data_IF_307531056839
#
_entry.id   IF_307531056839
#
_cell.length_a   1.000
_cell.length_b   1.000
_cell.length_c   1.000
_cell.angle_alpha   90.00
_cell.angle_beta   90.00
_cell.angle_gamma   90.00
#
_symmetry.space_group_name_H-M   'P 1'
#
loop_
_entity.id
_entity.type
_entity.pdbx_description
1 polymer ?
#
# COMPACT_ATOMS: atom_id res chain seq x y z
N UNK A 1 12.46 2.90 32.36
CA UNK A 1 12.45 2.58 30.65
C UNK A 1 12.84 4.63 30.50
N UNK A 2 13.89 3.69 29.51
CA UNK A 2 14.48 5.37 29.27
C UNK A 2 13.67 6.04 28.25
N UNK A 3 13.69 7.47 27.72
CA UNK A 3 13.17 8.40 27.11
C UNK A 3 13.30 7.76 25.44
N UNK A 4 14.33 7.09 25.50
CA UNK A 4 14.81 6.88 23.93
C UNK A 4 14.07 5.58 23.96
N UNK A 5 13.78 4.59 24.45
CA UNK A 5 12.93 2.79 24.78
C UNK A 5 11.90 3.75 24.26
N UNK A 6 10.81 4.16 25.13
CA UNK A 6 9.67 4.42 25.17
C UNK A 6 9.45 5.34 23.98
N UNK A 7 10.23 6.35 23.09
CA UNK A 7 9.69 6.61 21.93
C UNK A 7 10.02 5.37 20.80
N UNK A 8 11.13 4.88 20.89
CA UNK A 8 10.92 3.49 20.00
C UNK A 8 9.71 2.54 19.97
N UNK A 9 9.48 2.47 21.43
CA UNK A 9 8.09 1.51 21.62
C UNK A 9 7.06 2.55 20.81
N UNK A 10 6.58 3.20 20.96
CA UNK A 10 5.50 3.93 20.44
C UNK A 10 5.67 4.11 18.78
N UNK A 11 6.94 4.58 18.28
CA UNK A 11 7.66 4.60 16.71
C UNK A 11 7.06 2.24 16.03
N UNK A 12 7.81 1.72 17.17
CA UNK A 12 7.11 0.29 16.50
C UNK A 12 6.00 0.02 16.64
N UNK A 13 4.92 0.52 17.75
CA UNK A 13 3.41 0.50 17.70
C UNK A 13 2.73 0.90 16.47
N UNK A 14 3.53 2.37 16.21
CA UNK A 14 2.56 2.94 15.26
C UNK A 14 2.77 2.50 13.66
N UNK A 15 4.35 2.23 13.93
CA UNK A 15 4.83 0.69 12.46
C UNK A 15 3.84 -0.11 12.29
N UNK A 16 3.17 -0.61 13.18
CA UNK A 16 2.35 -2.08 13.13
C UNK A 16 1.11 -1.45 12.84
N UNK A 17 0.61 -0.49 13.41
CA UNK A 17 -0.69 0.26 13.16
C UNK A 17 -0.79 0.76 11.78
N UNK A 18 0.49 1.44 11.32
CA UNK A 18 0.42 1.68 9.95
C UNK A 18 0.27 0.88 9.05
N UNK A 19 1.31 -1.03 9.01
CA UNK A 19 0.84 -1.93 8.24
C UNK A 19 -0.36 -2.75 8.39
N UNK A 20 -0.95 -2.88 9.47
CA UNK A 20 -2.49 -2.62 9.55
C UNK A 20 -3.10 -1.91 8.53
N UNK A 21 -3.49 -0.76 8.51
CA UNK A 21 -3.48 -0.09 7.83
C UNK A 21 -3.65 -0.45 6.50
N UNK A 22 -2.47 -0.53 6.07
CA UNK A 22 -1.71 -0.75 4.39
C UNK A 22 -2.45 -2.32 3.79
N UNK A 23 -2.22 -3.17 5.09
CA UNK A 23 -2.97 -4.04 4.63
C UNK A 23 -4.33 -4.39 4.16
N UNK A 24 -5.01 -3.61 4.83
CA UNK A 24 -6.87 -3.25 5.17
C UNK A 24 -6.74 -2.52 3.84
N UNK A 25 -5.96 -1.13 3.28
CA UNK A 25 -6.34 -0.41 2.00
C UNK A 25 -6.01 -1.05 1.14
N UNK A 26 -5.13 -2.06 0.91
CA UNK A 26 -4.54 -2.47 -0.45
C UNK A 26 -4.72 -3.65 -0.42
N UNK A 27 -5.46 -4.69 0.75
CA UNK A 27 -6.29 -5.76 -0.33
C UNK A 27 -7.48 -5.90 -1.44
N UNK A 28 -7.95 -4.74 -1.49
CA UNK A 28 -8.46 -4.11 -3.07
C UNK A 28 -7.78 -4.14 -4.19
N UNK A 29 -5.73 -3.85 -4.13
CA UNK A 29 -5.25 -4.35 -5.06
C UNK A 29 -4.63 -5.56 -5.67
N UNK A 30 -5.33 -6.36 -4.27
CA UNK A 30 -4.73 -7.84 -4.96
C UNK A 30 -6.18 -8.77 -5.23
N UNK A 31 -7.36 -8.35 -4.91
CA UNK A 31 -8.52 -8.57 -4.63
C UNK A 31 -9.74 -8.77 -5.57
N UNK A 32 -9.62 -7.38 -5.80
CA UNK A 32 -10.52 -6.64 -6.36
C UNK A 32 -11.06 -7.10 -7.81
N UNK A 33 -10.01 -6.99 -8.83
CA UNK A 33 -10.28 -7.97 -9.79
C UNK A 33 -11.00 -9.73 -9.61
N UNK A 34 -10.29 -10.02 -8.79
CA UNK A 34 -11.12 -12.03 -9.14
C UNK A 34 -12.21 -12.21 -7.91
N UNK A 35 -12.73 -10.76 -7.22
CA UNK A 35 -14.13 -10.52 -7.01
C UNK A 35 -14.72 -10.24 -7.86
N UNK A 36 -14.54 -9.18 -8.36
CA UNK A 36 -15.63 -8.69 -9.60
C UNK A 36 -15.72 -9.51 -10.69
N UNK A 37 -15.12 -10.30 -11.29
CA UNK A 37 -14.74 -11.80 -12.16
C UNK A 37 -16.09 -13.08 -11.70
N UNK A 38 -15.85 -12.38 -9.99
CA UNK A 38 -16.16 -13.66 -9.74
C UNK A 38 -15.58 -15.11 -8.97
N UNK A 39 -14.49 -15.22 -9.44
CA UNK A 39 -13.38 -15.92 -9.22
C UNK A 39 -13.46 -16.60 -7.86
N UNK A 40 -13.24 -15.26 -6.94
CA UNK A 40 -13.25 -15.83 -5.75
C UNK A 40 -14.46 -14.92 -5.42
N UNK A 41 -15.03 -15.36 -3.74
CA UNK A 41 -16.24 -14.96 -3.10
C UNK A 41 -15.35 -13.59 -2.26
N UNK A 42 -16.20 -12.98 -1.85
CA UNK A 42 -14.97 -11.38 -0.93
C UNK A 42 -14.46 -12.05 0.00
N UNK A 43 -15.29 -12.81 0.71
CA UNK A 43 -14.54 -13.66 2.10
C UNK A 43 -13.72 -14.49 1.82
N UNK A 44 -13.63 -15.04 1.03
CA UNK A 44 -12.52 -15.85 0.50
C UNK A 44 -11.22 -15.47 0.27
N UNK A 45 -11.37 -13.98 -0.51
CA UNK A 45 -10.29 -13.06 -1.71
C UNK A 45 -9.59 -12.89 -0.24
N UNK A 46 -10.32 -12.37 0.41
CA UNK A 46 -9.50 -11.74 2.17
C UNK A 46 -8.78 -12.89 2.32
N UNK A 47 -8.94 -13.74 3.20
CA UNK A 47 -8.75 -14.60 3.69
C UNK A 47 -7.37 -15.48 2.73
N UNK A 48 -7.51 -15.22 2.09
CA UNK A 48 -6.01 -16.41 1.09
C UNK A 48 -5.03 -15.11 0.95
N UNK A 49 -5.76 -13.69 0.62
CA UNK A 49 -4.53 -12.70 0.43
C UNK A 49 -3.83 -12.37 1.91
N UNK A 50 -4.86 -12.27 2.86
CA UNK A 50 -4.01 -12.19 4.77
C UNK A 50 -3.27 -13.26 4.84
N UNK A 51 -2.92 -15.28 4.40
CA UNK A 51 -2.17 -15.65 4.60
C UNK A 51 -0.91 -15.78 3.45
N UNK A 52 -1.51 -15.14 2.65
CA UNK A 52 -0.56 -14.74 1.30
C UNK A 52 0.51 -13.52 1.81
N UNK A 53 -0.59 -12.61 2.00
CA UNK A 53 0.45 -11.65 2.43
C UNK A 53 1.35 -11.83 4.15
N UNK A 54 1.46 -12.49 4.60
CA UNK A 54 1.61 -13.24 6.07
C UNK A 54 3.10 -14.05 5.54
N UNK A 55 2.83 -15.14 4.92
CA UNK A 55 4.30 -16.00 3.97
C UNK A 55 4.81 -14.91 2.94
N UNK A 56 4.31 -13.88 2.38
CA UNK A 56 5.39 -13.33 1.08
C UNK A 56 6.33 -12.22 2.24
N UNK A 57 5.53 -12.10 3.45
CA UNK A 57 6.21 -10.59 4.14
C UNK A 57 7.80 -11.86 4.55
N UNK A 58 7.57 -13.35 5.38
CA UNK A 58 8.96 -13.88 5.50
C UNK A 58 10.18 -14.31 4.25
N UNK A 59 9.57 -14.32 3.10
CA UNK A 59 9.93 -14.66 2.14
C UNK A 59 11.81 -13.47 1.42
N UNK A 60 11.57 -12.67 1.89
CA UNK A 60 12.70 -11.32 1.56
C UNK A 60 12.42 -9.95 2.35
N UNK A 61 13.77 -9.34 2.53
CA UNK A 61 14.19 -8.68 3.28
C UNK A 61 14.61 -7.43 2.54
N UNK A 62 14.79 -7.55 1.28
CA UNK A 62 15.74 -6.37 0.22
C UNK A 62 15.52 -5.01 0.31
N UNK A 63 14.06 -4.93 0.13
CA UNK A 63 13.29 -3.36 0.65
C UNK A 63 13.05 -2.69 1.55
N UNK A 64 13.18 -3.98 2.94
CA UNK A 64 13.36 -3.21 4.10
C UNK A 64 14.93 -2.74 4.30
N UNK A 65 15.90 -3.81 3.80
CA UNK A 65 17.49 -2.80 4.02
C UNK A 65 17.49 -1.97 2.96
N UNK A 66 16.65 -1.79 1.66
CA UNK A 66 16.71 -0.21 1.18
C UNK A 66 15.92 1.11 1.84
N UNK A 67 15.24 0.55 2.58
CA UNK A 67 14.42 1.88 3.57
C UNK A 67 15.68 2.04 4.64
N UNK A 68 15.95 0.93 5.23
CA UNK A 68 16.41 1.20 6.87
C UNK A 68 18.09 1.91 6.03
N UNK A 69 18.61 1.87 4.93
CA UNK A 69 19.76 2.51 4.75
C UNK A 69 19.82 3.08 3.11
N UNK A 70 20.10 4.72 3.46
CA UNK A 70 20.10 5.59 2.44
C UNK A 70 19.46 6.50 1.96
N UNK A 71 17.90 6.98 2.49
CA UNK A 71 17.08 7.31 2.69
C UNK A 71 16.62 8.77 3.49
N UNK A 72 17.13 8.25 4.42
CA UNK A 72 17.67 9.90 5.64
C UNK A 72 18.87 9.38 6.59
N UNK A 73 19.35 10.60 7.02
CA UNK A 73 20.75 10.35 7.73
C UNK A 73 20.22 9.90 8.57
N UNK A 74 20.98 8.98 9.19
CA UNK A 74 20.66 7.79 10.99
C UNK A 74 21.10 9.04 12.09
N UNK A 75 21.72 10.09 11.29
CA UNK A 75 22.32 10.99 12.98
C UNK A 75 21.06 11.92 13.32
N UNK A 76 20.39 12.36 12.02
CA UNK A 76 19.23 12.66 12.48
C UNK A 76 17.95 11.75 12.96
N UNK A 77 18.09 10.69 12.68
CA UNK A 77 17.03 9.85 13.33
C UNK A 77 17.38 9.67 15.00
N UNK A 78 18.46 9.68 14.89
CA UNK A 78 19.50 9.48 16.13
C UNK A 78 18.82 10.44 17.27
N UNK A 79 18.93 12.04 16.57
CA UNK A 79 18.82 12.89 17.51
C UNK A 79 17.64 13.11 17.85
N UNK A 80 16.28 12.94 16.80
CA UNK A 80 14.82 13.09 16.93
C UNK A 80 13.90 11.43 16.47
N UNK A 81 14.02 10.43 17.25
CA UNK A 81 13.40 9.37 16.44
C UNK A 81 11.93 9.90 17.06
N UNK A 82 11.39 10.19 17.76
CA UNK A 82 10.35 10.96 17.47
C UNK A 82 9.50 11.74 16.15
N UNK A 83 10.36 11.98 15.01
CA UNK A 83 9.96 12.39 14.04
C UNK A 83 9.13 11.02 12.75
N UNK A 84 9.97 9.74 12.90
CA UNK A 84 9.34 8.95 12.30
C UNK A 84 8.08 8.47 12.57
N UNK A 85 8.00 8.63 14.19
CA UNK A 85 6.63 8.74 14.68
C UNK A 85 5.64 9.26 14.20
N UNK A 86 5.74 10.85 14.12
CA UNK A 86 5.04 11.89 13.11
C UNK A 86 4.84 11.41 12.04
N UNK A 87 5.94 11.37 10.88
CA UNK A 87 5.87 10.97 9.54
C UNK A 87 4.76 9.56 9.24
N UNK A 88 5.04 8.43 10.27
CA UNK A 88 4.10 7.55 10.03
C UNK A 88 2.64 8.07 10.89
N UNK A 89 2.39 8.77 11.63
CA UNK A 89 1.07 9.20 12.11
C UNK A 89 0.38 10.05 10.59
N UNK A 90 1.27 10.76 10.13
CA UNK A 90 0.76 11.62 8.72
C UNK A 90 0.27 10.56 7.49
N UNK A 91 1.52 9.72 7.55
CA UNK A 91 0.56 8.41 6.41
C UNK A 91 -0.37 7.81 7.12
N UNK A 92 -0.69 7.02 8.33
CA UNK A 92 -1.83 6.65 8.49
C UNK A 92 -3.16 7.35 8.53
N UNK A 93 -3.34 8.65 9.26
CA UNK A 93 -4.10 9.55 8.86
C UNK A 93 -4.71 9.99 6.78
N UNK A 94 -3.95 9.79 6.63
CA UNK A 94 -3.87 10.15 4.99
C UNK A 94 -4.33 9.03 4.37
N UNK A 95 -3.65 7.79 4.74
CA UNK A 95 -4.59 6.30 4.24
C UNK A 95 -5.89 6.18 4.61
N UNK A 96 -6.18 6.29 6.05
CA UNK A 96 -7.86 6.69 6.24
C UNK A 96 -8.55 7.45 5.58
N UNK A 97 -8.24 8.50 5.49
CA UNK A 97 -8.76 9.91 4.80
C UNK A 97 -8.96 9.65 3.42
N UNK A 98 -8.22 9.07 2.43
CA UNK A 98 -8.14 7.94 1.36
C UNK A 98 -9.56 7.40 1.40
N UNK A 99 -9.27 6.04 2.04
CA UNK A 99 -10.48 5.07 2.21
C UNK A 99 -11.62 5.39 2.70
N UNK A 100 -11.67 6.23 3.57
CA UNK A 100 -13.02 7.34 3.84
C UNK A 100 -13.97 7.25 2.36
N UNK A 101 -12.93 8.15 1.65
CA UNK A 101 -13.56 8.71 -0.01
C UNK A 101 -13.60 7.42 -0.67
N UNK A 102 -12.79 6.44 -0.74
CA UNK A 102 -12.84 4.72 -1.49
C UNK A 102 -11.60 4.69 -2.36
N UNK A 103 -10.97 5.84 -2.02
CA UNK A 103 -10.02 6.62 -2.93
C UNK A 103 -8.65 5.85 -3.07
N UNK A 104 -8.44 4.76 -4.28
CA UNK A 104 -7.19 4.10 -4.45
C UNK A 104 -5.96 5.20 -4.54
N UNK A 105 -5.66 5.26 -3.28
CA UNK A 105 -4.22 5.52 -2.96
C UNK A 105 -2.56 4.95 -2.66
N UNK A 106 -1.49 5.48 -2.78
CA UNK A 106 -0.71 4.55 -2.51
C UNK A 106 0.08 4.83 -1.29
N UNK A 107 -0.19 3.35 -0.06
CA UNK A 107 0.41 3.68 1.00
C UNK A 107 1.23 3.87 0.84
N UNK A 108 2.84 3.38 0.54
CA UNK A 108 4.03 3.45 0.16
C UNK A 108 4.31 4.83 -0.13
N UNK A 109 3.35 5.95 -0.77
CA UNK A 109 3.75 6.89 -1.30
C UNK A 109 3.12 8.00 0.20
N UNK A 110 2.40 7.53 0.59
CA UNK A 110 1.73 8.04 2.19
C UNK A 110 2.91 8.04 3.50
N UNK A 111 3.75 6.76 3.42
CA UNK A 111 4.73 6.60 4.00
C UNK A 111 5.75 7.39 4.10
N UNK A 112 6.47 7.15 2.12
CA UNK A 112 7.30 8.01 2.09
C UNK A 112 7.05 9.87 2.36
N UNK A 113 6.02 10.16 1.94
CA UNK A 113 5.66 11.33 2.36
C UNK A 113 5.57 12.21 3.70
N UNK A 114 4.95 11.28 4.41
CA UNK A 114 4.78 11.53 5.91
C UNK A 114 6.18 11.90 6.51
N UNK A 115 7.29 10.52 5.91
CA UNK A 115 8.42 10.50 7.01
C UNK A 115 9.42 11.66 6.13
N UNK A 116 9.30 11.72 4.55
CA UNK A 116 10.12 13.54 4.29
C UNK A 116 9.13 14.68 4.80
N UNK A 117 8.38 14.79 5.26
CA UNK A 117 7.76 15.90 5.90
C UNK A 117 8.22 15.76 6.73
N UNK A 118 8.18 15.02 7.81
CA UNK A 118 8.46 14.89 9.49
C UNK A 118 10.06 15.32 9.32
N UNK A 119 10.94 14.67 8.38
CA UNK A 119 12.39 15.16 8.12
C UNK A 119 12.78 16.57 7.74
N UNK A 120 12.03 16.74 6.83
CA UNK A 120 12.25 18.50 6.21
C UNK A 120 11.66 19.47 7.72
N UNK A 121 10.84 19.55 8.52
CA UNK A 121 10.28 19.91 9.54
C UNK A 121 11.43 19.93 10.60
N UNK A 122 11.55 18.19 11.33
CA UNK A 122 12.89 18.13 12.47
C UNK A 122 14.40 18.79 12.10
N UNK A 123 14.50 18.66 10.91
CA UNK A 123 16.00 18.56 10.28
C UNK A 123 16.70 19.14 9.11
N UNK A 124 15.39 20.25 8.60
CA UNK A 124 15.79 20.56 7.29
C UNK A 124 15.56 19.81 5.44
N UNK A 125 15.81 20.37 4.68
CA UNK A 125 15.64 19.85 3.24
C UNK A 125 16.69 18.98 2.99
N UNK A 126 17.95 19.41 3.63
CA UNK A 126 18.89 18.78 3.60
C UNK A 126 19.29 17.11 4.35
N UNK A 127 18.09 16.85 5.38
CA UNK A 127 18.02 15.82 6.24
C UNK A 127 17.69 14.78 5.15
N UNK A 128 16.75 14.73 3.88
CA UNK A 128 16.45 14.03 3.03
C UNK A 128 17.52 13.67 1.63
N UNK A 129 17.77 12.44 0.99
CA UNK A 129 18.41 12.00 0.58
C UNK A 129 17.66 12.06 -0.79
N UNK A 130 17.39 13.50 -1.75
CA UNK A 130 16.92 13.68 -2.87
C UNK A 130 16.87 12.69 -3.88
N UNK A 131 18.10 12.37 -4.23
CA UNK A 131 18.79 11.62 -4.98
C UNK A 131 18.18 10.16 -4.89
N UNK A 132 18.05 9.65 -3.75
CA UNK A 132 17.20 8.05 -3.23
C UNK A 132 15.76 8.54 -3.36
N UNK A 133 15.42 9.29 -3.01
CA UNK A 133 13.63 9.81 -2.91
C UNK A 133 13.53 9.80 -4.60
N UNK A 134 14.16 10.70 -5.41
CA UNK A 134 13.93 10.67 -7.16
C UNK A 134 13.93 9.06 -7.64
N UNK A 135 15.10 8.38 -7.37
CA UNK A 135 15.65 7.17 -7.94
C UNK A 135 14.83 5.79 -7.29
N UNK A 136 14.29 5.41 -6.08
CA UNK A 136 13.86 4.56 -5.77
C UNK A 136 12.14 4.78 -5.33
N UNK A 137 11.66 5.93 -5.29
CA UNK A 137 10.42 6.22 -5.22
C UNK A 137 9.60 6.87 -6.75
N UNK A 138 10.46 8.67 -6.82
CA UNK A 138 9.51 9.02 -8.00
C UNK A 138 9.47 8.23 -9.29
N UNK A 139 10.55 7.97 -9.30
CA UNK A 139 10.75 7.50 -10.74
C UNK A 139 10.14 6.01 -10.89
N UNK A 140 10.27 5.08 -10.47
CA UNK A 140 9.77 4.09 -9.95
C UNK A 140 8.32 4.11 -9.72
N UNK A 141 7.79 5.31 -9.33
CA UNK A 141 6.05 5.21 -9.13
C UNK A 141 5.75 5.72 -10.52
N UNK A 142 6.55 6.80 -11.69
CA UNK A 142 6.05 7.22 -12.63
C UNK A 142 5.79 5.98 -14.02
N UNK A 143 7.18 5.38 -13.65
CA UNK A 143 7.38 4.22 -14.90
C UNK A 143 6.68 2.89 -14.66
N UNK A 144 6.45 1.99 -13.57
CA UNK A 144 5.94 1.29 -13.17
C UNK A 144 4.28 1.19 -13.45
N UNK A 145 3.23 1.96 -13.56
CA UNK A 145 2.02 1.75 -13.81
C UNK A 145 2.13 1.77 -15.47
N UNK A 146 3.12 1.99 -16.32
CA UNK A 146 3.14 2.09 -17.46
C UNK A 146 3.65 0.94 -18.32
N UNK A 147 5.32 0.33 -17.55
CA UNK A 147 5.60 -1.01 -17.58
C UNK A 147 4.58 -2.32 -17.74
N UNK A 148 4.08 -1.80 -15.96
CA UNK A 148 2.51 -2.84 -15.74
C UNK A 148 1.76 -3.31 -16.97
N UNK A 149 0.97 -1.93 -17.33
CA UNK A 149 -0.32 -1.62 -17.97
C UNK A 149 0.24 -2.24 -19.27
N UNK A 150 1.44 -2.00 -20.36
CA UNK A 150 1.68 -2.46 -21.37
C UNK A 150 2.29 -3.86 -21.46
N UNK A 151 2.70 -4.56 -20.75
CA UNK A 151 2.70 -5.84 -19.96
C UNK A 151 1.67 -6.62 -20.14
N UNK A 152 0.67 -6.36 -19.27
CA UNK A 152 -0.65 -6.47 -19.63
C UNK A 152 -1.62 -6.30 -20.74
N UNK A 153 -1.59 -4.98 -21.32
CA UNK A 153 -2.13 -4.90 -22.51
C UNK A 153 -1.80 -5.86 -23.39
N UNK A 154 -0.71 -6.39 -23.87
CA UNK A 154 0.09 -7.36 -24.67
C UNK A 154 -0.52 -8.80 -24.28
N UNK A 155 -0.61 -8.78 -22.66
CA UNK A 155 -0.98 -10.18 -22.76
C UNK A 155 -1.88 -10.37 -22.73
N UNK A 156 -3.33 -9.37 -22.61
CA UNK A 156 -4.79 -9.44 -22.68
C UNK A 156 -4.79 -10.02 -24.62
N UNK A 157 -3.95 -8.78 -24.94
CA UNK A 157 -4.33 -9.34 -26.62
C UNK A 157 -3.89 -10.67 -27.28
N UNK A 158 -2.97 -10.98 -26.70
CA UNK A 158 -2.57 -12.73 -27.12
C UNK A 158 -3.56 -13.60 -26.57
N UNK A 159 -4.01 -13.31 -24.84
CA UNK A 159 -4.69 -14.45 -24.49
C UNK A 159 -6.17 -13.91 -25.52
N UNK A 160 -7.07 -13.37 -25.69
CA UNK A 160 -7.89 -13.08 -26.89
C UNK A 160 -7.81 -13.34 -28.02
N UNK A 161 -6.37 -13.29 -28.44
CA UNK A 161 -6.41 -14.47 -29.96
C UNK A 161 -6.09 -15.58 -30.00
N UNK A 162 -5.66 -16.00 -28.90
CA UNK A 162 -5.21 -17.51 -28.96
C UNK A 162 -6.43 -18.43 -28.54
N UNK A 163 -7.91 -18.05 -27.50
CA UNK A 163 -8.68 -18.22 -27.03
C UNK A 163 -10.15 -18.23 -28.42
N UNK A 164 -10.42 -19.42 -28.75
CA UNK A 164 -11.65 -19.35 -30.02
C UNK A 164 -12.63 -19.45 -28.91
N UNK A 165 -13.20 -18.38 -30.05
CA UNK A 165 -14.94 -17.51 -29.39
C UNK A 165 -15.75 -18.50 -29.28
N UNK A 166 -15.73 -20.01 -29.80
CA UNK A 166 -16.69 -20.46 -29.76
C UNK A 166 -17.26 -21.63 -28.11
N UNK A 167 -16.09 -21.28 -27.40
CA UNK A 167 -16.17 -21.98 -25.82
C UNK A 167 -15.75 -21.31 -24.85
N UNK A 168 -16.74 -19.96 -25.00
CA UNK A 168 -16.91 -19.06 -23.80
C UNK A 168 -16.66 -19.37 -22.86
N UNK A 169 -17.89 -20.19 -22.37
CA UNK A 169 -18.16 -21.38 -21.08
C UNK A 169 -17.07 -21.53 -19.97
N UNK A 170 -16.50 -22.55 -21.24
CA UNK A 170 -15.53 -23.50 -20.75
C UNK A 170 -14.06 -22.53 -20.66
N UNK A 171 -13.76 -21.53 -21.01
CA UNK A 171 -12.69 -20.94 -21.53
C UNK A 171 -13.40 -20.15 -20.33
N UNK A 172 -14.34 -19.16 -19.90
CA UNK A 172 -14.66 -18.71 -18.27
C UNK A 172 -13.99 -19.35 -17.60
N UNK A 173 -14.47 -20.80 -17.20
CA UNK A 173 -14.25 -21.47 -16.43
C UNK A 173 -12.59 -22.02 -16.09
N UNK A 174 -12.12 -22.23 -17.05
CA UNK A 174 -10.28 -22.24 -16.84
C UNK A 174 -9.82 -21.28 -15.86
N UNK A 175 -10.31 -19.84 -17.06
CA UNK A 175 -9.54 -18.26 -16.74
C UNK A 175 -9.99 -17.78 -15.33
N UNK A 176 -11.14 -18.33 -15.10
CA UNK A 176 -11.65 -17.82 -13.10
C UNK A 176 -10.34 -19.17 -11.97
N UNK A 177 -10.24 -19.95 -12.66
CA UNK A 177 -9.50 -21.04 -12.14
C UNK A 177 -7.99 -20.58 -11.72
N UNK A 178 -6.99 -20.29 -13.16
CA UNK A 178 -6.13 -19.43 -13.55
C UNK A 178 -6.03 -18.07 -12.60
N UNK A 179 -7.26 -17.31 -12.39
CA UNK A 179 -6.79 -16.21 -12.17
C UNK A 179 -7.21 -16.08 -10.32
N UNK A 180 -7.80 -17.44 -9.64
CA UNK A 180 -7.36 -17.78 -8.15
C UNK A 180 -6.14 -17.97 -8.11
N UNK A 181 -5.31 -18.47 -9.07
CA UNK A 181 -3.71 -18.76 -8.61
C UNK A 181 -2.92 -17.05 -9.03
N UNK A 182 -2.91 -16.47 -9.82
CA UNK A 182 -2.51 -15.21 -10.37
C UNK A 182 -2.78 -13.95 -9.36
N UNK A 183 -4.46 -13.90 -8.76
CA UNK A 183 -4.48 -13.26 -7.63
C UNK A 183 -3.77 -13.90 -6.14
N UNK A 184 -3.87 -14.84 -6.08
CA UNK A 184 -2.97 -15.28 -4.65
C UNK A 184 -1.62 -14.93 -4.95
N UNK A 185 -1.01 -15.04 -6.28
CA UNK A 185 -0.08 -14.37 -6.56
C UNK A 185 0.37 -12.89 -6.55
N UNK A 186 -0.36 -12.32 -6.92
CA UNK A 186 -0.60 -10.74 -6.21
C UNK A 186 -0.11 -10.66 -4.89
N UNK A 187 -1.35 -11.27 -4.03
CA UNK A 187 -1.41 -10.95 -2.61
C UNK A 187 0.13 -11.52 -2.00
N UNK A 188 0.82 -12.50 -2.18
CA UNK A 188 1.86 -12.99 -1.74
C UNK A 188 3.21 -11.98 -2.47
N UNK A 189 3.08 -11.51 -3.35
CA UNK A 189 3.95 -10.33 -3.66
C UNK A 189 3.97 -9.26 -3.20
N UNK A 190 2.64 -8.77 -2.75
CA UNK A 190 1.96 -7.68 -2.29
C UNK A 190 2.66 -7.69 -0.72
N UNK A 191 3.00 -9.10 -0.13
CA UNK A 191 3.39 -9.48 1.27
C UNK A 191 4.98 -8.98 1.23
N UNK A 192 5.52 -9.52 -0.03
CA UNK A 192 7.13 -9.46 -0.32
C UNK A 192 7.65 -7.95 -0.42
N UNK A 193 6.78 -6.92 -0.62
CA UNK A 193 6.76 -5.58 -0.99
C UNK A 193 6.35 -4.64 0.26
N UNK A 194 5.01 -5.05 0.45
CA UNK A 194 4.42 -4.30 1.20
C UNK A 194 4.72 -3.91 2.86
N UNK A 195 4.87 -5.53 3.13
CA UNK A 195 5.35 -6.01 4.70
C UNK A 195 6.65 -5.42 5.09
N UNK A 196 7.64 -5.55 4.16
CA UNK A 196 8.94 -4.87 4.05
C UNK A 196 9.22 -3.46 4.52
N UNK A 197 8.27 -2.37 3.91
CA UNK A 197 8.12 -1.03 3.76
C UNK A 197 8.06 -1.34 5.66
N UNK A 198 7.08 -1.80 6.47
CA UNK A 198 7.28 -0.89 8.24
C UNK A 198 8.57 -1.69 8.66
N UNK A 199 8.95 -3.07 7.98
CA UNK A 199 10.12 -3.78 8.96
C UNK A 199 11.33 -2.74 8.57
N UNK A 200 11.63 -2.16 7.19
CA UNK A 200 12.03 -1.28 7.30
C UNK A 200 12.66 0.07 8.18
N UNK A 201 11.44 0.59 8.83
CA UNK A 201 10.90 2.07 9.13
C UNK A 201 11.01 1.24 10.83
N UNK A 202 10.92 0.09 11.70
CA UNK A 202 11.16 -0.29 12.34
C UNK A 202 12.55 -0.57 12.71
N UNK A 203 13.08 -1.18 11.85
CA UNK A 203 14.62 -1.56 11.48
C UNK A 203 15.43 -0.22 11.71
N UNK A 204 15.20 0.54 10.90
CA UNK A 204 15.76 2.47 10.88
C UNK A 204 15.72 2.88 11.99
N UNK A 205 14.65 2.78 12.99
CA UNK A 205 14.39 3.34 14.41
C UNK A 205 15.07 2.63 15.37
N UNK A 206 15.62 0.97 15.66
CA UNK A 206 16.06 0.77 16.15
C UNK A 206 18.07 0.69 16.12
N UNK A 207 18.13 0.42 14.42
CA UNK A 207 19.35 1.28 14.30
C UNK A 207 20.13 2.40 14.90
N UNK A 208 19.38 3.61 14.75
CA UNK A 208 19.43 4.63 14.83
C UNK A 208 19.00 4.72 16.57
N UNK A 209 18.35 4.16 17.17
CA UNK A 209 18.26 4.33 18.76
C UNK A 209 19.19 3.63 19.66
N UNK A 210 20.03 2.79 18.41
CA UNK A 210 21.60 1.75 18.88
C UNK A 210 20.97 0.70 19.40
N UNK A 211 19.85 -0.15 19.32
CA UNK A 211 19.26 -1.29 19.85
C UNK A 211 19.57 -2.51 18.86
N UNK A 212 20.04 -2.11 17.89
CA UNK A 212 20.77 -3.12 16.69
C UNK A 212 21.58 -2.27 15.60
N UNK A 213 22.46 -3.06 15.18
CA UNK A 213 23.76 -2.88 14.58
C UNK A 213 23.19 -2.24 13.13
N UNK A 214 23.84 -1.10 12.52
CA UNK A 214 23.71 -0.71 11.49
C UNK A 214 24.18 -1.92 10.22
N UNK A 215 23.32 -1.90 9.04
CA UNK A 215 23.99 -2.74 7.91
C UNK A 215 23.37 -4.52 8.40
N UNK A 216 22.34 -4.56 9.51
CA UNK A 216 21.80 -5.96 9.98
C UNK A 216 20.54 -5.76 9.67
N UNK A 217 19.84 -6.82 8.69
CA UNK A 217 18.72 -6.84 8.26
C UNK A 217 17.46 -7.23 9.23
N UNK A 218 16.21 -6.93 8.96
CA UNK A 218 15.26 -7.02 10.03
C UNK A 218 15.05 -8.09 11.11
N UNK A 219 15.19 -7.60 12.50
CA UNK A 219 14.81 -9.07 13.34
C UNK A 219 14.30 -9.91 13.21
N UNK A 220 14.18 -10.89 13.52
CA UNK A 220 13.27 -11.73 13.43
C UNK A 220 11.89 -11.57 13.92
N UNK A 221 11.61 -10.85 15.00
CA UNK A 221 10.52 -10.62 15.57
C UNK A 221 9.92 -9.24 14.96
N UNK A 222 10.95 -8.11 14.00
CA UNK A 222 10.09 -7.59 13.36
C UNK A 222 9.40 -8.15 11.51
N UNK A 223 9.63 -9.37 11.54
CA UNK A 223 9.29 -9.74 10.32
C UNK A 223 8.09 -10.48 10.12
N UNK A 224 8.18 -11.09 11.92
CA UNK A 224 6.77 -11.91 12.03
C UNK A 224 5.54 -10.90 12.32
N UNK A 225 6.13 -9.81 13.68
CA UNK A 225 4.71 -8.49 13.75
C UNK A 225 4.50 -7.63 12.86
N UNK A 226 5.49 -7.15 11.46
CA UNK A 226 5.42 -6.88 10.37
C UNK A 226 3.86 -7.41 9.69
N UNK A 227 4.71 -8.93 9.94
CA UNK A 227 3.75 -10.22 8.93
C UNK A 227 2.38 -10.20 9.06
N UNK A 228 2.02 -10.34 10.42
CA UNK A 228 0.87 -10.47 11.19
C UNK A 228 -0.19 -9.20 10.99
N UNK A 229 0.95 -8.02 11.19
CA UNK A 229 0.48 -6.70 10.91
C UNK A 229 -1.08 -6.34 9.93
N UNK A 230 0.34 -6.66 8.87
CA UNK A 230 -0.21 -6.22 7.33
C UNK A 230 -1.20 -7.56 6.89
N UNK A 231 -0.74 -9.32 7.61
CA UNK A 231 -1.95 -10.27 7.07
C UNK A 231 -3.27 -9.56 7.74
N UNK A 232 -3.30 -9.28 9.20
CA UNK A 232 -4.99 -9.01 9.85
C UNK A 232 -5.13 -7.53 9.09
N UNK A 233 -4.40 -6.77 8.65
CA UNK A 233 -5.49 -5.71 7.91
C UNK A 233 -5.79 -5.89 7.02
N UNK A 234 -5.04 -6.69 6.35
CA UNK A 234 -5.79 -7.85 4.88
C UNK A 234 -6.90 -8.22 5.18
N UNK A 235 -6.96 -8.88 6.35
CA UNK A 235 -8.13 -9.72 6.50
C UNK A 235 -9.50 -8.67 6.56
N UNK A 236 -8.71 -7.83 7.16
CA UNK A 236 -9.89 -6.88 7.93
C UNK A 236 -10.91 -6.20 6.59
N UNK A 237 -10.35 -6.28 5.47
CA UNK A 237 -10.95 -6.15 3.89
C UNK A 237 -10.23 -4.87 4.00
N UNK A 238 -11.22 -4.11 2.31
CA UNK A 238 -10.76 -2.83 2.07
C UNK A 238 -11.70 -2.41 1.18
N UNK A 239 -13.18 -2.60 2.30
CA UNK A 239 -14.14 -2.57 1.14
C UNK A 239 -14.94 -1.20 0.40
N UNK A 240 -14.61 0.02 1.06
CA UNK A 240 -14.55 1.08 0.32
C UNK A 240 -13.90 1.37 -1.02
N UNK A 241 -12.57 0.91 -0.95
CA UNK A 241 -12.01 1.21 -2.17
C UNK A 241 -11.87 -0.50 -3.03
N UNK A 242 -12.25 -1.89 -2.79
CA UNK A 242 -12.63 -2.80 -3.45
C UNK A 242 -14.14 -2.56 -4.29
N UNK A 243 -14.99 -1.26 -3.77
CA UNK A 243 -15.98 -0.83 -4.67
C UNK A 243 -16.00 -0.56 -5.52
N UNK A 244 -14.59 0.71 -5.51
CA UNK A 244 -14.37 1.32 -6.38
C UNK A 244 -13.23 1.04 -7.45
N UNK A 245 -12.78 0.30 -7.19
CA UNK A 245 -11.77 -0.64 -8.12
C UNK A 245 -12.02 -2.15 -8.34
N UNK A 246 -13.17 -2.65 -8.13
CA UNK A 246 -13.66 -3.57 -9.23
C UNK A 246 -14.48 -3.88 -10.22
N UNK A 247 -15.42 -2.23 -10.16
CA UNK A 247 -15.81 -2.11 -11.26
C UNK A 247 -15.62 -0.71 -11.87
N UNK A 248 -15.03 0.00 -11.60
CA UNK A 248 -15.28 1.08 -12.04
C UNK A 248 -14.08 1.94 -12.90
N UNK A 249 -12.91 1.37 -13.31
CA UNK A 249 -11.98 1.33 -14.25
C UNK A 249 -12.42 0.89 -15.68
N UNK A 250 -12.43 -0.46 -15.83
CA UNK A 250 -12.46 -1.46 -16.85
C UNK A 250 -14.02 -2.12 -16.46
N UNK A 251 -14.50 -3.02 -17.56
CA UNK A 251 -14.94 -3.95 -17.21
C UNK A 251 -14.13 -5.32 -17.62
N UNK A 252 -14.00 -5.91 -16.39
CA UNK A 252 -13.14 -7.01 -16.68
C UNK A 252 -13.34 -8.50 -16.18
N UNK A 253 -13.24 -9.31 -17.60
CA UNK A 253 -13.54 -10.83 -17.82
C UNK A 253 -12.23 -11.21 -17.37
N UNK A 254 -12.88 -12.63 -17.12
CA UNK A 254 -11.95 -13.49 -16.45
C UNK A 254 -10.50 -13.87 -16.94
N UNK A 255 -10.35 -13.84 -17.92
CA UNK A 255 -8.96 -13.69 -19.21
C UNK A 255 -8.21 -12.22 -19.45
N UNK A 256 -9.14 -11.50 -18.74
CA UNK A 256 -8.46 -9.85 -18.75
C UNK A 256 -7.94 -9.75 -17.05
N UNK A 257 -9.06 -10.61 -16.06
CA UNK A 257 -7.99 -10.31 -14.66
C UNK A 257 -6.94 -11.54 -14.72
N UNK A 258 -6.69 -12.67 -15.24
CA UNK A 258 -5.57 -13.41 -14.68
C UNK A 258 -4.46 -12.61 -15.37
N UNK A 259 -4.70 -11.82 -16.74
CA UNK A 259 -3.62 -11.15 -17.83
C UNK A 259 -3.15 -9.86 -16.45
N UNK A 260 -4.06 -8.92 -16.21
CA UNK A 260 -3.87 -7.87 -14.95
C UNK A 260 -3.03 -8.38 -13.83
N UNK A 261 -3.42 -9.51 -13.27
CA UNK A 261 -3.11 -10.17 -12.16
C UNK A 261 -1.47 -10.69 -11.78
N UNK A 262 -1.36 -11.15 -13.21
CA UNK A 262 -0.04 -11.84 -13.07
C UNK A 262 0.90 -10.69 -13.79
N UNK A 263 0.82 -9.98 -14.45
CA UNK A 263 1.51 -8.79 -15.28
C UNK A 263 1.96 -8.08 -13.93
N UNK A 264 1.02 -7.52 -12.73
CA UNK A 264 0.72 -7.28 -11.87
C UNK A 264 1.84 -8.16 -10.67
N UNK A 265 2.01 -9.09 -10.36
CA UNK A 265 2.65 -9.60 -9.67
C UNK A 265 4.29 -10.02 -9.84
N UNK A 266 4.08 -10.03 -11.34
CA UNK A 266 5.60 -10.32 -11.58
C UNK A 266 5.86 -8.89 -11.64
N UNK A 267 5.65 -7.71 -11.51
CA UNK A 267 6.38 -6.29 -11.82
C UNK A 267 6.99 -6.28 -10.17
N UNK A 268 6.14 -6.62 -9.46
CA UNK A 268 6.07 -6.54 -8.22
C UNK A 268 7.34 -7.24 -7.66
N UNK A 269 7.21 -8.43 -7.64
CA UNK A 269 8.12 -9.35 -7.53
C UNK A 269 9.70 -8.93 -8.08
N UNK A 270 9.87 -8.09 -9.10
CA UNK A 270 10.20 -7.87 -9.87
C UNK A 270 11.28 -6.63 -9.31
N UNK A 271 10.63 -6.08 -8.58
CA UNK A 271 10.70 -4.68 -8.03
C UNK A 271 11.52 -4.76 -6.55
N UNK A 272 10.68 -6.06 -5.90
CA UNK A 272 10.75 -6.20 -4.72
C UNK A 272 12.62 -6.41 -4.88
N UNK A 273 12.49 -7.70 -5.61
CA UNK A 273 14.17 -8.30 -5.84
C UNK A 273 15.31 -7.67 -6.07
N UNK A 274 14.70 -5.89 -6.87
CA UNK A 274 15.63 -5.00 -6.96
C UNK A 274 15.70 -3.99 -5.98
N UNK A 275 15.02 -4.71 -4.44
CA UNK A 275 14.57 -3.58 -3.50
C UNK A 275 14.09 -1.69 -3.88
N UNK A 276 13.46 -1.91 -4.87
CA UNK A 276 11.85 -0.77 -5.20
C UNK A 276 11.18 -0.85 -4.12
N UNK A 277 11.09 0.45 -3.80
CA UNK A 277 10.26 0.45 -2.86
C UNK A 277 8.99 0.97 -3.94
N UNK A 278 7.82 0.36 -4.63
CA UNK A 278 6.98 0.44 -5.52
C UNK A 278 5.78 0.52 -5.02
N UNK A 279 4.77 1.33 -5.46
CA UNK A 279 3.49 1.06 -5.31
C UNK A 279 2.81 -0.29 -6.27
N UNK A 280 2.10 -0.64 -4.69
CA UNK A 280 1.41 -2.00 -5.87
C UNK A 280 -0.09 -1.36 -6.09
N UNK A 281 -0.37 -0.33 -6.15
CA UNK A 281 -1.65 0.50 -6.30
C UNK A 281 -1.13 1.34 -7.55
N UNK A 282 -0.18 1.34 -7.95
CA UNK A 282 -0.36 2.04 -9.49
C UNK A 282 0.17 0.87 -10.49
N UNK A 283 0.79 -0.17 -10.17
CA UNK A 283 1.48 -1.23 -10.38
C UNK A 283 -0.13 -2.15 -11.02
N UNK A 284 -0.65 -2.43 -9.90
CA UNK A 284 -2.28 -3.26 -10.16
C UNK A 284 -3.40 -2.33 -10.97
N UNK A 285 -3.46 -1.15 -10.87
CA UNK A 285 -4.54 -0.02 -11.18
C UNK A 285 -3.83 0.34 -12.84
N UNK A 286 -2.37 0.35 -12.93
CA UNK A 286 -1.88 0.23 -14.62
C UNK A 286 -1.76 -0.58 -15.68
N UNK A 287 -2.01 -2.15 -14.55
CA UNK A 287 -2.25 -3.89 -15.38
C UNK A 287 -3.88 -3.63 -15.71
N UNK A 288 -4.43 -3.33 -14.63
CA UNK A 288 -6.31 -3.15 -15.40
C UNK A 288 -6.83 -2.07 -16.31
N UNK A 289 -6.09 -1.20 -16.29
CA UNK A 289 -6.09 -0.35 -17.64
C UNK A 289 -5.68 -0.81 -18.70
N UNK A 290 -4.29 -1.38 -18.67
CA UNK A 290 -3.40 -2.24 -19.77
C UNK A 290 -4.48 -3.20 -20.33
N UNK A 291 -5.24 -4.29 -19.51
CA UNK A 291 -6.45 -5.34 -19.88
C UNK A 291 -7.34 -4.50 -21.01
N UNK A 292 -8.10 -3.42 -20.68
CA UNK A 292 -8.96 -2.57 -21.22
C UNK A 292 -8.31 -2.04 -22.88
N UNK A 293 -6.92 -1.57 -22.46
CA UNK A 293 -6.08 -1.28 -23.58
C UNK A 293 -6.11 -2.85 -24.83
N UNK A 294 -5.76 -3.47 -24.53
CA UNK A 294 -5.20 -4.89 -24.70
C UNK A 294 -6.59 -5.45 -25.24
N UNK A 295 -7.76 -5.25 -24.88
CA UNK A 295 -9.26 -5.59 -25.32
C UNK A 295 -9.59 -4.91 -26.10
N UNK A 296 -9.35 -3.71 -26.71
CA UNK A 296 -10.21 -2.44 -26.96
C UNK A 296 -11.71 -2.40 -26.03
N UNK A 297 -11.87 -2.64 -25.19
CA UNK A 297 -12.76 -2.05 -24.04
C UNK A 297 -12.72 -0.62 -23.72
N UNK A 298 -13.44 0.33 -23.63
CA UNK A 298 -13.62 1.12 -22.52
C UNK A 298 -13.24 1.49 -21.41
N UNK A 299 -12.06 2.77 -20.89
CA UNK A 299 -11.75 2.99 -19.51
C UNK A 299 -12.55 3.69 -19.60
N UNK A 300 -12.75 4.08 -18.38
CA UNK A 300 -13.52 4.88 -17.59
C UNK A 300 -12.92 6.52 -16.85
N UNK A 301 -12.57 6.99 -18.06
CA UNK A 301 -11.63 8.16 -17.78
C UNK A 301 -12.15 9.42 -16.19
N UNK A 302 -12.93 8.79 -15.98
CA UNK A 302 -13.09 9.96 -15.12
C UNK A 302 -12.84 9.48 -13.58
N UNK A 303 -13.04 7.95 -13.40
CA UNK A 303 -12.42 7.23 -12.38
C UNK A 303 -11.18 7.63 -12.25
N UNK A 304 -10.36 6.98 -13.56
CA UNK A 304 -8.98 7.09 -14.07
C UNK A 304 -8.37 8.28 -13.39
N UNK A 305 -8.91 9.53 -13.94
CA UNK A 305 -8.68 10.92 -13.56
C UNK A 305 -8.73 11.14 -12.03
N UNK A 306 -9.82 10.45 -11.19
CA UNK A 306 -9.38 11.06 -9.60
C UNK A 306 -8.48 10.28 -9.22
N UNK A 307 -8.34 9.07 -9.66
CA UNK A 307 -7.07 7.75 -9.04
C UNK A 307 -5.76 9.11 -9.73
N UNK A 308 -5.36 9.06 -10.86
CA UNK A 308 -3.74 9.45 -10.77
C UNK A 308 -3.94 11.24 -10.05
N UNK A 309 -5.31 11.95 -9.50
CA UNK A 309 -5.45 13.31 -8.75
C UNK A 309 -4.81 12.89 -7.58
N UNK A 310 -5.31 11.41 -6.77
CA UNK A 310 -4.96 11.06 -5.50
C UNK A 310 -3.52 11.10 -5.19
N UNK A 311 -2.86 9.91 -6.63
CA UNK A 311 -1.79 9.48 -6.49
C UNK A 311 -0.25 11.00 -6.73
N UNK A 312 -0.95 11.81 -7.38
CA UNK A 312 0.05 12.91 -7.33
C UNK A 312 -0.03 13.72 -5.54
N UNK A 313 -1.01 13.95 -6.00
CA UNK A 313 -1.62 14.64 -4.21
C UNK A 313 -1.17 13.82 -3.01
N UNK A 314 -1.09 12.20 -2.64
CA UNK A 314 -0.88 11.28 -1.73
C UNK A 314 0.32 11.49 -1.28
N UNK A 315 1.82 12.07 -1.60
CA UNK A 315 3.26 12.03 -1.30
C UNK A 315 2.86 13.56 -0.49
N UNK A 316 2.39 14.79 -1.34
CA UNK A 316 2.35 15.83 -0.38
C UNK A 316 1.74 16.19 0.42
N UNK A 317 0.28 15.40 0.23
CA UNK A 317 -0.11 16.06 1.73
C UNK A 317 0.30 15.31 2.70
N UNK A 318 0.89 13.92 2.35
CA UNK A 318 1.26 12.90 3.72
C UNK A 318 2.33 13.62 4.19
N UNK A 319 3.21 14.51 3.50
CA UNK A 319 4.09 15.19 4.16
C UNK A 319 3.82 16.02 4.44
N UNK A 320 2.87 17.35 4.23
CA UNK A 320 2.36 18.12 5.12
C UNK A 320 1.95 17.58 6.36
N UNK A 321 0.78 16.83 6.32
CA UNK A 321 0.76 16.09 7.52
C UNK A 321 1.31 15.80 8.77
N UNK A 322 2.57 15.19 7.91
CA UNK A 322 3.94 13.82 9.02
C UNK A 322 5.06 15.73 9.52
N UNK A 323 4.31 16.67 8.52
CA UNK A 323 5.48 17.74 9.04
C UNK A 323 4.81 18.58 10.28
N UNK A 324 3.20 18.50 10.05
CA UNK A 324 2.65 19.37 10.76
C UNK A 324 2.55 18.00 12.65
N UNK A 325 2.64 16.86 12.23
CA UNK A 325 2.63 16.01 13.50
C UNK A 325 3.87 16.57 13.98
N UNK A 326 4.93 16.04 13.26
CA UNK A 326 6.43 16.71 13.59
C UNK A 326 6.84 17.52 13.95
N UNK A 327 6.38 18.98 13.87
CA UNK A 327 6.55 19.97 14.50
C UNK A 327 6.39 20.14 15.65
N UNK A 328 4.95 19.75 16.27
CA UNK A 328 4.45 19.35 17.45
C UNK A 328 5.21 18.23 18.24
N UNK A 329 5.47 17.35 17.96
CA UNK A 329 5.86 16.22 18.44
C UNK A 329 7.52 16.29 18.92
N UNK A 330 8.13 16.83 17.68
CA UNK A 330 9.67 17.55 17.90
C UNK A 330 10.06 18.39 19.12
N UNK A 331 9.34 19.90 19.00
CA UNK A 331 9.25 20.68 19.84
C UNK A 331 8.84 20.93 21.07
N UNK A 332 7.32 19.97 20.48
CA UNK A 332 6.87 20.07 22.11
C UNK A 332 7.37 18.45 23.38
N UNK A 333 8.44 18.16 22.17
CA UNK A 333 9.24 17.17 23.14
C UNK A 333 7.76 15.54 23.72
N UNK A 334 7.70 14.96 24.93
CA UNK A 334 7.32 14.45 25.48
C UNK A 334 5.59 15.41 25.33
N UNK A 335 5.55 15.76 26.27
CA UNK A 335 3.68 16.59 26.06
C UNK A 335 3.60 16.75 24.59
N UNK A 336 4.56 16.95 23.75
CA UNK A 336 3.83 17.34 22.16
C UNK A 336 3.96 15.45 21.40
N UNK A 337 4.52 14.42 21.58
CA UNK A 337 4.15 13.29 21.36
C UNK A 337 3.02 12.77 21.85
N UNK A 338 2.69 12.99 23.06
CA UNK A 338 1.22 12.71 23.46
C UNK A 338 -0.17 13.47 23.02
N UNK A 339 0.52 14.43 22.01
CA UNK A 339 -0.95 15.48 21.87
C UNK A 339 -1.02 15.02 20.27
N UNK A 340 0.10 14.47 19.48
CA UNK A 340 -0.25 13.78 18.32
C UNK A 340 -0.52 12.28 18.47
N UNK A 341 -0.17 11.15 19.73
CA UNK A 341 -0.94 9.98 19.72
C UNK A 341 -2.30 10.78 19.90
N UNK A 342 -3.26 11.49 20.74
CA UNK A 342 -4.27 11.96 20.95
C UNK A 342 -5.22 11.96 19.87
N UNK A 343 -4.29 13.42 18.53
CA UNK A 343 -4.88 13.57 17.88
C UNK A 343 -5.01 12.53 16.94
N UNK A 344 -4.25 11.42 16.83
CA UNK A 344 -3.75 10.27 15.83
C UNK A 344 -5.25 9.59 16.11
N UNK A 345 -5.12 9.47 17.35
CA UNK A 345 -6.13 8.33 17.85
C UNK A 345 -7.56 8.98 17.51
N UNK A 346 -7.59 10.09 17.51
CA UNK A 346 -9.24 10.79 18.09
C UNK A 346 -9.75 11.16 16.39
N UNK A 347 -8.81 11.26 15.17
CA UNK A 347 -8.90 11.49 14.16
C UNK A 347 -9.27 10.42 13.41
N UNK A 348 -8.28 9.15 14.08
CA UNK A 348 -8.43 8.20 13.49
C UNK A 348 -10.38 7.30 13.61
N UNK A 349 -10.67 7.53 14.79
CA UNK A 349 -11.99 7.41 15.86
C UNK A 349 -12.76 8.29 14.59
N UNK A 350 -12.99 9.47 14.60
CA UNK A 350 -13.62 10.34 13.70
C UNK A 350 -13.87 9.66 12.32
N UNK A 351 -12.99 9.37 11.76
CA UNK A 351 -13.12 8.80 10.48
C UNK A 351 -13.57 7.43 10.11
N UNK A 352 -13.16 6.76 11.23
CA UNK A 352 -13.89 5.00 11.15
C UNK A 352 -14.97 5.56 11.04
N UNK A 353 -15.82 6.50 12.48
CA UNK A 353 -17.09 6.88 13.00
C UNK A 353 -17.60 7.15 11.32
N UNK A 354 -17.95 8.43 10.31
CA UNK A 354 -18.08 8.50 9.44
C UNK A 354 -17.78 7.63 8.44
N UNK A 355 -16.76 7.07 8.71
CA UNK A 355 -17.44 5.55 7.25
C UNK A 355 -18.07 4.75 7.21
N UNK A 356 -18.47 4.82 9.23
CA UNK A 356 -19.62 3.79 9.60
C UNK A 356 -21.04 4.13 9.37
N UNK A 357 -21.12 5.57 9.03
CA UNK A 357 -22.56 5.69 8.42
C UNK A 357 -22.88 5.56 7.21
N UNK A 358 -22.18 5.29 6.02
CA UNK A 358 -22.27 4.40 5.04
C UNK A 358 -21.42 2.78 5.10
N UNK A 359 -21.90 2.24 5.33
CA UNK A 359 -21.52 1.18 5.87
C UNK A 359 -21.02 0.37 4.27
N UNK A 360 -19.92 0.18 4.63
CA UNK A 360 -19.42 -0.92 2.86
C UNK A 360 -18.78 -2.13 3.50
N UNK A 361 -19.31 -3.52 3.37
CA UNK A 361 -18.76 -4.63 3.88
C UNK A 361 -18.84 -5.43 2.32
N UNK A 362 -18.27 -7.37 2.98
CA UNK A 362 -18.54 -8.03 2.18
C UNK A 362 -20.07 -8.41 1.37
N UNK A 363 -21.03 -7.91 2.00
CA UNK A 363 -22.53 -7.93 1.64
C UNK A 363 -23.05 -7.01 0.31
N UNK A 364 -22.50 -6.14 0.76
CA UNK A 364 -22.40 -4.86 -0.45
C UNK A 364 -21.67 -4.63 -1.51
N UNK A 365 -20.59 -4.74 -1.23
CA UNK A 365 -19.24 -4.38 -1.73
C UNK A 365 -19.31 -4.38 -3.29
N UNK A 366 -20.35 -5.08 -3.99
CA UNK A 366 -20.61 -5.28 -5.21
C UNK A 366 -21.58 -4.66 -6.15
N UNK A 367 -22.52 -4.08 -5.22
CA UNK A 367 -23.66 -3.44 -5.07
C UNK A 367 -23.95 -1.90 -5.76
N UNK A 368 -22.79 -1.46 -5.72
CA UNK A 368 -21.91 0.06 -6.43
C UNK A 368 -20.99 -0.18 -6.73
N UNK A 369 -20.79 0.92 -7.90
CA UNK A 369 -19.38 1.47 -8.39
C UNK A 369 -18.65 2.71 -7.59
N UNK A 370 -19.39 3.24 -6.84
CA UNK A 370 -18.34 4.22 -5.99
C UNK A 370 -19.12 4.29 -4.19
N UNK A 371 -18.78 4.88 -3.66
CA UNK A 371 -18.42 5.11 -2.44
C UNK A 371 -19.01 6.81 -2.20
N UNK A 372 -20.32 6.52 -1.23
CA UNK A 372 -21.09 7.71 -0.80
C UNK A 372 -20.42 8.41 0.39
N UNK A 373 -20.23 9.68 1.10
CA UNK A 373 -19.97 9.91 2.29
C UNK A 373 -20.71 11.24 2.48
N UNK A 374 -21.43 10.91 3.39
CA UNK A 374 -23.09 11.93 3.70
C UNK A 374 -22.08 13.48 4.21
N UNK A 375 -22.45 14.34 3.78
CA UNK A 375 -21.73 15.73 3.95
C UNK A 375 -21.80 15.90 5.48
#
# INVERSE_FOLDING_TARGET
MSTTLFIVMVVVITALIFDFTNGFHDSSNAMATSVATGAFTPKRAVTVAAALNIIGAFISTEVAKTISHGMFDDRLIQAAPAMVFAGLAGAILWNLATWLFGLPSSSSHALFGGLIGAVIVAAGIQGVNWGVVVSKIILPAVVAPFVAGTASALATWVAYKIVPSDEEAYTNKIFKIAQRFSASMVAFSHGTSDGQKTMGVITLVLVAAGYQEAGTGPQWWVVVSAGLAIGLGTYSGGWRIMRTMGRGLVHVDPPQGFASELSSAVAILASSHLGFALSTTHICSGSVVGTGVGRGAKVETATLRKMFIAWVITLPAAAVVGGLTSFVAVKGGIPGLFVVIIALILSSLMIVRHANQNKVDFANVNDANTVVVDK
#
